data_IF_072953321290
#
_entry.id   IF_072953321290
#
_cell.length_a   1.000
_cell.length_b   1.000
_cell.length_c   1.000
_cell.angle_alpha   90.00
_cell.angle_beta   90.00
_cell.angle_gamma   90.00
#
_symmetry.space_group_name_H-M   'P 1'
#
loop_
_entity.id
_entity.type
_entity.pdbx_description
1 polymer ?
#
# COMPACT_ATOMS: atom_id res chain seq x y z
N UNK A 1 31.20 -9.37 4.57
CA UNK A 1 29.57 -10.24 4.46
C UNK A 1 29.01 -9.58 5.52
N UNK A 2 27.42 -8.56 4.58
CA UNK A 2 26.63 -7.70 5.50
C UNK A 2 25.28 -8.72 4.76
N UNK A 3 24.26 -9.19 6.10
CA UNK A 3 23.41 -9.26 5.32
C UNK A 3 22.53 -8.49 5.66
N UNK A 4 21.90 -7.86 4.16
CA UNK A 4 20.41 -6.75 4.52
C UNK A 4 19.42 -7.95 4.07
N UNK A 5 18.25 -8.51 4.43
CA UNK A 5 17.21 -9.17 4.68
C UNK A 5 16.34 -8.06 3.89
N UNK A 6 16.22 -7.69 2.58
CA UNK A 6 15.24 -7.16 1.85
C UNK A 6 14.08 -8.14 1.94
N UNK A 7 13.02 -7.18 2.14
CA UNK A 7 11.41 -8.36 2.01
C UNK A 7 10.35 -7.82 1.62
N UNK A 8 10.20 -8.36 0.26
CA UNK A 8 9.46 -7.99 -1.13
C UNK A 8 8.60 -9.29 -1.53
N UNK A 9 7.66 -9.12 -1.76
CA UNK A 9 6.85 -10.12 -2.10
C UNK A 9 6.42 -11.09 -1.11
N UNK A 10 5.46 -11.38 -0.08
CA UNK A 10 4.82 -12.29 0.12
C UNK A 10 3.35 -12.32 -0.79
N UNK A 11 3.50 -13.40 -1.48
CA UNK A 11 2.05 -13.48 -2.32
C UNK A 11 1.73 -15.05 -1.74
N UNK A 12 1.12 -15.03 -0.89
CA UNK A 12 0.17 -16.02 0.21
C UNK A 12 -0.98 -16.76 -0.34
N UNK A 13 -1.17 -17.34 -1.37
CA UNK A 13 -2.81 -17.96 -1.66
C UNK A 13 -2.47 -19.54 -0.64
N UNK A 14 -4.22 -19.46 -0.37
CA UNK A 14 -4.32 -21.12 0.15
C UNK A 14 -4.87 -22.53 -1.35
N UNK A 15 -4.14 -23.65 -1.17
CA UNK A 15 -5.04 -24.81 -1.93
C UNK A 15 -5.99 -25.33 -0.94
N UNK A 16 -7.30 -25.46 -1.71
CA UNK A 16 -7.55 -26.93 -1.11
C UNK A 16 -7.62 -27.84 -1.78
N UNK A 17 -7.61 -29.09 -1.62
CA UNK A 17 -7.20 -30.36 -2.12
C UNK A 17 -8.65 -30.64 -3.34
N UNK A 18 -8.43 -30.88 -4.53
CA UNK A 18 -9.67 -31.87 -5.70
C UNK A 18 -9.12 -31.81 -7.25
N UNK A 19 -8.55 -33.08 -7.59
CA UNK A 19 -8.50 -33.25 -9.00
C UNK A 19 -7.26 -32.38 -9.62
N UNK A 20 -7.22 -32.74 -10.98
CA UNK A 20 -6.62 -31.95 -12.09
C UNK A 20 -6.98 -31.40 -13.09
N UNK A 21 -6.79 -29.94 -13.42
CA UNK A 21 -7.30 -29.37 -14.34
C UNK A 21 -6.11 -28.41 -14.55
N UNK A 22 -5.87 -28.41 -15.67
CA UNK A 22 -4.12 -27.52 -16.31
C UNK A 22 -4.16 -25.72 -16.44
N UNK A 23 -2.83 -25.68 -16.15
CA UNK A 23 -2.80 -24.30 -15.68
C UNK A 23 -1.15 -23.19 -15.81
N UNK A 24 -1.65 -22.37 -16.46
CA UNK A 24 -0.60 -21.60 -17.35
C UNK A 24 -0.47 -19.90 -16.73
N UNK A 25 0.30 -19.11 -17.52
CA UNK A 25 0.57 -17.65 -17.45
C UNK A 25 1.25 -16.97 -18.83
N UNK A 26 0.27 -15.53 -19.21
CA UNK A 26 1.08 -14.83 -20.23
C UNK A 26 1.66 -13.38 -19.74
N UNK A 27 2.47 -13.35 -20.10
CA UNK A 27 2.84 -12.12 -19.62
C UNK A 27 3.62 -11.13 -20.77
N UNK A 28 2.76 -10.08 -21.18
CA UNK A 28 3.34 -9.42 -22.48
C UNK A 28 3.50 -7.92 -21.54
N UNK A 29 5.13 -7.50 -22.08
CA UNK A 29 5.46 -6.07 -21.85
C UNK A 29 5.02 -5.15 -23.06
N UNK A 30 4.77 -3.61 -22.70
CA UNK A 30 4.71 -2.58 -23.16
C UNK A 30 5.38 -2.37 -24.60
N UNK A 31 6.20 -2.86 -24.64
CA UNK A 31 6.46 -3.27 -26.05
C UNK A 31 6.38 -4.24 -27.17
N UNK A 32 5.10 -4.92 -26.85
CA UNK A 32 5.00 -6.60 -27.10
C UNK A 32 5.70 -7.19 -27.12
N UNK A 33 6.53 -7.16 -26.68
CA UNK A 33 7.42 -8.71 -26.59
C UNK A 33 7.38 -9.36 -25.79
N UNK A 34 7.17 -10.70 -25.98
CA UNK A 34 6.71 -11.91 -25.15
C UNK A 34 8.23 -12.43 -24.39
N UNK A 35 7.85 -12.83 -23.23
CA UNK A 35 9.27 -13.05 -22.37
C UNK A 35 8.60 -14.87 -22.35
N UNK A 36 9.57 -16.03 -22.82
CA UNK A 36 9.49 -16.87 -22.66
C UNK A 36 10.41 -17.49 -20.75
N UNK A 37 9.28 -17.58 -19.80
CA UNK A 37 10.38 -18.25 -17.97
C UNK A 37 10.35 -19.33 -18.61
N UNK A 38 11.68 -20.54 -18.73
CA UNK A 38 12.33 -21.75 -18.26
C UNK A 38 11.37 -22.19 -16.86
N UNK A 39 11.32 -23.33 -16.24
CA UNK A 39 10.57 -23.55 -15.02
C UNK A 39 11.45 -24.97 -15.07
N UNK A 40 11.90 -26.02 -13.83
CA UNK A 40 12.00 -26.94 -13.02
C UNK A 40 11.51 -27.68 -12.25
N UNK A 41 10.75 -28.52 -12.24
CA UNK A 41 9.69 -28.80 -11.17
C UNK A 41 10.51 -29.79 -10.38
N UNK A 42 11.74 -29.83 -9.36
CA UNK A 42 12.11 -30.69 -8.73
C UNK A 42 10.86 -31.03 -7.54
N UNK A 43 11.41 -31.93 -7.25
CA UNK A 43 9.99 -32.58 -5.81
C UNK A 43 11.33 -32.37 -4.36
N UNK A 44 10.86 -32.33 -3.59
CA UNK A 44 11.83 -32.04 -2.44
C UNK A 44 10.85 -33.08 -1.26
N UNK A 45 12.35 -33.71 -0.13
CA UNK A 45 12.00 -34.96 0.30
C UNK A 45 10.90 -34.65 1.36
N UNK A 46 10.64 -35.61 1.81
CA UNK A 46 9.62 -35.82 2.87
C UNK A 46 10.01 -35.07 4.32
N UNK A 47 9.53 -33.85 4.76
CA UNK A 47 9.96 -33.43 5.89
C UNK A 47 10.17 -33.98 7.14
N UNK A 48 9.34 -35.44 7.18
CA UNK A 48 9.63 -35.98 8.43
C UNK A 48 10.92 -37.15 8.52
N UNK A 49 10.96 -37.65 7.01
CA UNK A 49 11.88 -38.74 6.60
C UNK A 49 13.15 -38.77 5.98
N UNK A 50 13.09 -37.11 5.36
CA UNK A 50 14.23 -36.54 4.33
C UNK A 50 14.33 -37.34 3.21
N UNK A 51 13.44 -37.84 2.33
CA UNK A 51 13.18 -39.42 1.43
C UNK A 51 12.19 -38.63 0.22
N UNK A 52 12.82 -39.06 -1.06
CA UNK A 52 11.77 -38.63 -1.91
C UNK A 52 11.44 -40.15 -2.30
N UNK A 53 10.04 -39.94 -3.32
CA UNK A 53 9.39 -41.01 -4.06
C UNK A 53 9.86 -41.95 -4.83
N UNK A 54 10.73 -41.32 -5.77
CA UNK A 54 11.29 -42.04 -6.85
C UNK A 54 12.39 -43.17 -6.66
N UNK A 55 12.80 -43.90 -7.34
CA UNK A 55 13.48 -45.19 -7.37
C UNK A 55 14.88 -44.62 -6.79
N UNK A 56 15.56 -45.71 -6.01
CA UNK A 56 17.12 -45.35 -4.78
C UNK A 56 16.43 -44.15 -4.30
N UNK A 57 15.48 -43.57 -3.70
CA UNK A 57 15.06 -42.42 -2.82
C UNK A 57 15.70 -40.79 -3.85
N UNK A 58 15.40 -40.97 -5.28
CA UNK A 58 15.96 -39.87 -5.97
C UNK A 58 14.52 -38.83 -6.34
N UNK A 59 14.69 -37.94 -6.10
CA UNK A 59 13.95 -36.75 -6.08
C UNK A 59 13.36 -36.52 -7.57
N UNK A 60 12.17 -36.37 -8.50
CA UNK A 60 12.55 -36.33 -9.56
C UNK A 60 12.20 -34.82 -9.98
N UNK A 61 12.91 -34.70 -11.34
CA UNK A 61 13.12 -33.65 -11.67
C UNK A 61 12.10 -33.51 -13.35
N UNK A 62 11.06 -32.76 -13.52
CA UNK A 62 10.23 -32.87 -14.22
C UNK A 62 10.91 -31.34 -15.14
N UNK A 63 10.97 -31.33 -16.91
CA UNK A 63 11.06 -29.90 -16.97
C UNK A 63 10.29 -29.79 -18.51
N UNK A 64 9.57 -29.13 -18.61
CA UNK A 64 8.82 -29.40 -20.52
C UNK A 64 8.89 -27.96 -20.74
N UNK A 65 8.49 -27.53 -21.79
CA UNK A 65 8.63 -25.86 -22.72
C UNK A 65 6.93 -26.39 -23.59
N UNK A 66 5.85 -24.95 -22.70
CA UNK A 66 4.96 -25.07 -23.28
C UNK A 66 5.04 -23.88 -24.94
N UNK A 67 4.84 -24.89 -25.71
CA UNK A 67 4.67 -23.84 -27.06
C UNK A 67 2.92 -23.71 -27.76
N UNK A 68 2.70 -22.58 -28.49
CA UNK A 68 1.74 -21.49 -28.39
C UNK A 68 0.56 -21.75 -28.34
N UNK A 69 -0.12 -22.93 -28.19
CA UNK A 69 -1.72 -23.48 -28.83
C UNK A 69 -2.32 -24.06 -27.02
N UNK A 70 -3.51 -23.24 -26.72
CA UNK A 70 -4.60 -23.68 -25.61
C UNK A 70 -4.32 -23.85 -24.17
N UNK A 71 -5.10 -23.50 -24.03
CA UNK A 71 -5.59 -22.89 -22.40
C UNK A 71 -5.14 -23.45 -21.12
N UNK A 72 -4.62 -22.61 -20.08
CA UNK A 72 -4.07 -23.42 -19.16
C UNK A 72 -4.28 -22.02 -18.08
N UNK A 73 -4.86 -22.23 -16.77
CA UNK A 73 -4.96 -20.81 -15.44
C UNK A 73 -3.88 -20.69 -14.86
N UNK A 74 -3.59 -20.17 -13.94
CA UNK A 74 -2.73 -20.92 -12.07
C UNK A 74 -3.02 -21.36 -11.15
N UNK A 75 -2.16 -22.35 -10.82
CA UNK A 75 -1.86 -22.13 -9.17
C UNK A 75 -0.55 -22.66 -8.92
N UNK A 76 -0.28 -21.53 -7.64
CA UNK A 76 0.77 -21.48 -6.56
C UNK A 76 0.64 -22.62 -5.86
N UNK A 77 2.21 -22.77 -5.13
CA UNK A 77 2.07 -23.75 -4.12
C UNK A 77 2.84 -22.99 -2.78
N UNK A 78 2.91 -23.04 -1.74
CA UNK A 78 4.15 -22.36 -0.98
C UNK A 78 5.02 -22.86 -0.94
N UNK A 79 5.79 -22.10 -0.17
CA UNK A 79 7.77 -22.13 -0.49
C UNK A 79 8.28 -22.05 -1.96
N UNK A 80 7.64 -21.14 -2.75
CA UNK A 80 8.83 -20.77 -3.84
C UNK A 80 9.30 -19.59 -3.15
N UNK A 81 10.77 -19.03 -4.00
CA UNK A 81 12.01 -17.83 -3.36
C UNK A 81 11.81 -17.04 -4.55
N UNK A 82 11.64 -15.95 -4.77
CA UNK A 82 11.72 -15.08 -5.42
C UNK A 82 13.63 -14.35 -5.20
N UNK A 83 14.72 -14.63 -5.56
CA UNK A 83 15.98 -13.42 -6.42
C UNK A 83 15.56 -12.37 -6.18
N UNK A 84 15.29 -11.21 -5.77
CA UNK A 84 14.83 -9.95 -6.22
C UNK A 84 16.14 -9.69 -5.54
N UNK A 85 17.46 -8.49 -6.54
CA UNK A 85 18.27 -8.15 -6.69
C UNK A 85 17.80 -6.69 -6.16
N UNK A 86 18.34 -6.08 -5.43
CA UNK A 86 18.27 -4.64 -4.95
C UNK A 86 18.10 -3.64 -5.88
N UNK A 87 17.51 -2.74 -5.89
CA UNK A 87 16.74 -1.50 -6.92
C UNK A 87 18.23 -0.78 -6.46
N UNK A 88 18.57 -0.72 -5.48
CA UNK A 88 19.90 0.23 -4.99
C UNK A 88 21.14 0.00 -5.55
N UNK A 89 21.60 -1.50 -5.42
CA UNK A 89 22.44 -2.08 -5.94
C UNK A 89 22.37 -2.26 -7.53
N UNK A 90 21.04 -2.32 -8.30
CA UNK A 90 21.24 -2.10 -9.47
C UNK A 90 21.89 -0.66 -10.21
N UNK A 91 21.11 0.42 -9.23
CA UNK A 91 21.45 1.83 -9.44
C UNK A 91 23.11 2.15 -9.66
N UNK A 92 23.86 1.43 -8.23
CA UNK A 92 25.25 1.39 -8.34
C UNK A 92 25.66 1.23 -9.26
N UNK A 93 25.48 0.07 -10.33
CA UNK A 93 25.78 -0.93 -11.20
C UNK A 93 25.64 0.16 -11.95
N UNK A 94 24.56 0.23 -12.37
CA UNK A 94 23.93 1.21 -13.75
C UNK A 94 25.57 2.42 -13.70
N UNK A 95 25.45 3.10 -12.93
CA UNK A 95 26.11 4.69 -12.29
C UNK A 95 27.26 4.35 -12.25
N UNK A 96 27.93 3.39 -12.63
CA UNK A 96 29.39 2.90 -12.46
C UNK A 96 29.73 2.98 -14.00
N UNK A 97 28.95 2.01 -14.66
CA UNK A 97 28.66 1.65 -16.12
C UNK A 97 28.35 2.93 -17.02
N UNK A 98 27.78 3.78 -16.66
CA UNK A 98 27.37 4.83 -17.01
C UNK A 98 28.85 6.13 -16.98
N UNK A 99 29.45 6.34 -15.88
CA UNK A 99 30.81 6.52 -15.81
C UNK A 99 31.83 5.89 -16.93
N UNK A 100 31.90 5.26 -16.90
CA UNK A 100 32.94 3.99 -17.32
C UNK A 100 32.77 4.11 -18.78
N UNK A 101 31.73 4.34 -19.25
CA UNK A 101 31.15 4.55 -21.10
C UNK A 101 31.74 5.73 -21.55
N UNK A 102 31.01 7.14 -20.75
CA UNK A 102 31.42 8.14 -21.11
C UNK A 102 32.98 8.50 -21.26
N UNK A 103 33.77 8.10 -19.76
CA UNK A 103 35.07 7.92 -19.68
C UNK A 103 35.50 7.56 -21.42
N UNK A 104 34.93 6.44 -21.80
CA UNK A 104 35.51 5.94 -22.58
C UNK A 104 35.43 6.65 -24.09
N UNK A 105 33.99 7.46 -24.43
CA UNK A 105 33.58 8.31 -25.13
C UNK A 105 34.12 9.54 -25.53
N UNK A 106 35.04 10.30 -23.94
CA UNK A 106 35.67 11.17 -24.25
C UNK A 106 36.75 11.17 -24.35
N UNK A 107 37.57 9.73 -24.21
CA UNK A 107 39.12 10.01 -24.39
C UNK A 107 38.97 9.46 -25.89
N UNK A 108 37.78 9.18 -26.50
CA UNK A 108 37.43 8.64 -27.93
C UNK A 108 37.65 9.62 -28.79
N UNK A 109 36.96 10.69 -28.20
CA UNK A 109 36.51 11.87 -29.12
C UNK A 109 37.72 13.18 -28.71
N UNK A 110 38.65 12.98 -28.24
CA UNK A 110 39.79 13.55 -27.89
C UNK A 110 41.08 13.45 -28.56
N UNK A 111 42.26 14.56 -29.24
CA UNK A 111 43.43 14.02 -29.25
C UNK A 111 43.94 13.47 -28.34
N UNK A 112 45.32 12.50 -28.48
CA UNK A 112 45.98 12.18 -27.40
C UNK A 112 47.15 13.05 -27.22
N UNK A 113 47.29 14.21 -27.07
CA UNK A 113 48.10 15.11 -26.35
C UNK A 113 46.72 16.55 -26.20
N UNK A 114 46.18 16.95 -25.27
CA UNK A 114 45.32 17.20 -24.37
C UNK A 114 45.99 19.01 -24.44
N UNK A 115 45.32 19.77 -25.12
CA UNK A 115 45.95 21.37 -24.56
C UNK A 115 44.76 21.44 -23.74
N UNK A 116 44.88 23.33 -23.28
CA UNK A 116 43.44 23.51 -22.07
C UNK A 116 42.11 23.81 -22.64
N UNK A 117 42.44 24.09 -24.05
CA UNK A 117 40.64 23.87 -24.74
C UNK A 117 40.26 22.32 -24.52
N UNK A 118 41.09 21.46 -25.21
CA UNK A 118 40.77 20.21 -25.08
C UNK A 118 40.02 19.64 -23.72
N UNK A 119 40.83 20.26 -22.48
CA UNK A 119 40.42 19.97 -21.42
C UNK A 119 39.20 20.88 -20.94
N UNK A 120 38.54 21.62 -21.13
CA UNK A 120 37.17 22.49 -20.95
C UNK A 120 36.22 21.66 -21.95
N UNK A 121 36.32 20.73 -23.26
CA UNK A 121 35.59 19.91 -23.63
C UNK A 121 35.43 18.30 -23.25
N UNK A 122 36.72 18.30 -22.91
CA UNK A 122 36.37 16.84 -22.14
C UNK A 122 35.30 17.10 -20.78
N UNK A 123 35.35 17.82 -20.03
CA UNK A 123 34.58 18.14 -19.01
C UNK A 123 32.91 18.49 -19.39
N UNK A 124 32.62 19.28 -20.48
CA UNK A 124 31.79 19.23 -21.40
C UNK A 124 30.97 18.21 -21.79
N UNK A 125 31.84 17.14 -22.43
CA UNK A 125 31.22 15.90 -23.19
C UNK A 125 30.94 15.11 -21.70
N UNK A 126 32.17 14.98 -21.15
CA UNK A 126 31.83 14.18 -19.95
C UNK A 126 30.21 14.31 -19.24
N UNK A 127 30.21 15.77 -18.79
CA UNK A 127 28.77 16.06 -18.24
C UNK A 127 27.73 15.86 -19.19
N UNK A 128 27.87 16.66 -20.53
CA UNK A 128 26.29 16.04 -21.45
C UNK A 128 26.26 14.36 -21.70
N UNK A 129 27.27 13.38 -21.77
CA UNK A 129 27.22 12.11 -21.56
C UNK A 129 26.60 11.68 -20.28
N UNK A 130 26.86 11.94 -18.90
CA UNK A 130 26.16 11.72 -17.75
C UNK A 130 24.75 12.15 -17.60
N UNK A 131 24.96 13.17 -17.66
CA UNK A 131 23.43 13.66 -17.67
C UNK A 131 22.26 13.16 -18.43
N UNK A 132 22.69 13.06 -19.54
CA UNK A 132 21.81 12.10 -20.96
C UNK A 132 22.23 10.66 -20.29
N UNK A 133 22.71 9.87 -19.80
CA UNK A 133 22.73 8.71 -19.98
C UNK A 133 22.00 8.42 -18.74
N UNK A 134 22.18 8.99 -17.69
CA UNK A 134 21.86 9.16 -15.97
C UNK A 134 19.99 9.55 -16.11
N UNK A 135 19.62 10.36 -16.96
CA UNK A 135 18.53 10.65 -17.27
C UNK A 135 17.66 9.85 -17.54
N UNK A 136 18.21 8.52 -18.73
CA UNK A 136 17.72 8.03 -19.60
C UNK A 136 17.53 6.45 -18.57
N UNK A 137 18.28 6.62 -17.42
CA UNK A 137 18.40 5.57 -16.81
C UNK A 137 17.34 5.70 -15.45
N UNK A 138 17.03 6.64 -15.53
CA UNK A 138 15.92 7.56 -14.17
C UNK A 138 14.89 6.94 -14.88
N UNK A 139 14.80 7.13 -16.37
CA UNK A 139 13.88 6.77 -17.06
C UNK A 139 13.20 5.41 -17.01
N UNK A 140 14.57 4.56 -17.35
CA UNK A 140 14.13 3.06 -17.11
C UNK A 140 13.70 2.73 -16.29
N UNK A 141 14.33 2.97 -15.03
CA UNK A 141 13.78 2.96 -13.78
C UNK A 141 12.59 3.22 -13.21
N UNK A 142 11.88 4.65 -13.87
CA UNK A 142 10.39 4.57 -13.30
C UNK A 142 9.56 3.68 -14.04
N UNK A 143 10.03 3.48 -15.59
CA UNK A 143 8.79 2.49 -15.94
C UNK A 143 9.00 1.12 -15.52
N UNK A 144 10.22 0.80 -15.02
CA UNK A 144 10.28 -0.26 -13.87
C UNK A 144 9.14 -0.14 -12.89
N UNK A 145 9.43 0.35 -12.50
CA UNK A 145 8.68 1.09 -11.27
C UNK A 145 7.42 0.94 -11.26
N UNK A 146 6.47 1.75 -12.68
CA UNK A 146 5.60 1.72 -12.75
C UNK A 146 4.75 0.17 -13.69
N UNK A 147 6.10 -0.50 -14.37
CA UNK A 147 5.36 -2.06 -14.53
C UNK A 147 4.89 -2.52 -13.10
N UNK A 148 6.52 -2.51 -12.51
CA UNK A 148 5.88 -3.52 -10.82
C UNK A 148 4.35 -2.80 -10.30
N UNK A 149 4.51 -2.15 -10.59
CA UNK A 149 3.01 -1.23 -10.34
C UNK A 149 1.72 -1.60 -10.50
N UNK A 150 1.83 -1.56 -11.87
CA UNK A 150 0.50 -2.39 -12.77
C UNK A 150 0.45 -3.68 -12.10
N UNK A 151 1.63 -4.97 -12.26
CA UNK A 151 1.40 -6.16 -12.06
C UNK A 151 1.05 -6.45 -10.71
N UNK A 152 1.37 -5.23 -9.62
CA UNK A 152 0.99 -5.53 -7.87
C UNK A 152 -0.42 -4.93 -8.47
N UNK A 153 -1.24 -3.89 -8.44
CA UNK A 153 -2.66 -3.50 -8.80
C UNK A 153 -3.32 -4.70 -8.91
N UNK A 154 -3.02 -5.02 -10.63
CA UNK A 154 -3.95 -6.36 -11.06
C UNK A 154 -3.92 -7.21 -10.00
N UNK A 155 -2.65 -7.77 -9.61
CA UNK A 155 -2.40 -9.05 -8.83
C UNK A 155 -3.37 -8.66 -7.80
N UNK A 156 -3.30 -7.35 -6.75
CA UNK A 156 -4.44 -7.01 -5.96
C UNK A 156 -5.72 -7.25 -6.19
N UNK A 157 -6.57 -6.68 -7.11
CA UNK A 157 -7.55 -6.49 -7.72
C UNK A 157 -7.70 -8.08 -7.89
N UNK A 158 -7.28 -8.90 -7.92
CA UNK A 158 -7.68 -10.26 -8.07
C UNK A 158 -7.93 -11.12 -7.27
N UNK A 159 -6.93 -10.38 -6.03
CA UNK A 159 -6.83 -11.13 -4.43
C UNK A 159 -7.91 -10.36 -3.45
N UNK A 160 -8.25 -9.50 -3.84
CA UNK A 160 -9.45 -8.80 -2.88
C UNK A 160 -10.68 -9.63 -2.93
N UNK A 161 -10.97 -10.25 -3.76
CA UNK A 161 -12.06 -11.60 -3.24
C UNK A 161 -11.87 -12.40 -2.54
N UNK A 162 -10.19 -12.87 -2.50
CA UNK A 162 -10.28 -14.08 -1.56
C UNK A 162 -9.92 -13.42 -0.13
N UNK A 163 -9.28 -12.52 -0.13
CA UNK A 163 -8.54 -11.51 1.49
C UNK A 163 -10.22 -10.76 1.91
N UNK A 164 -11.05 -10.47 1.51
CA UNK A 164 -11.94 -10.03 2.02
C UNK A 164 -13.43 -10.71 2.02
N UNK A 165 -13.22 -12.28 1.60
CA UNK A 165 -13.87 -13.42 1.59
C UNK A 165 -14.29 -14.41 2.95
N UNK A 166 -12.46 -15.10 2.64
CA UNK A 166 -12.05 -15.82 3.46
C UNK A 166 -12.13 -15.27 5.09
N UNK A 167 -13.29 -15.26 5.61
CA UNK A 167 -12.99 -15.07 7.08
C UNK A 167 -12.35 -16.40 7.57
N UNK A 168 -11.53 -17.01 7.65
CA UNK A 168 -10.54 -17.55 8.03
C UNK A 168 -8.92 -17.10 8.57
N UNK A 169 -8.75 -16.03 7.55
CA UNK A 169 -7.24 -15.34 7.57
C UNK A 169 -7.72 -14.45 8.86
N UNK A 170 -6.56 -14.42 9.13
CA UNK A 170 -6.42 -13.61 10.51
C UNK A 170 -5.53 -12.23 10.04
N UNK A 171 -5.60 -11.21 10.92
CA UNK A 171 -4.71 -10.14 10.42
C UNK A 171 -3.66 -10.30 9.98
N UNK A 172 -2.72 -9.46 8.98
CA UNK A 172 -1.76 -10.18 8.72
C UNK A 172 -0.64 -9.77 9.92
N UNK A 173 0.53 -10.99 9.96
CA UNK A 173 1.73 -10.48 11.12
C UNK A 173 2.19 -9.32 11.04
N UNK A 174 2.43 -8.63 12.00
CA UNK A 174 3.64 -7.66 12.11
C UNK A 174 4.74 -8.16 11.97
N UNK A 175 5.51 -6.96 11.57
CA UNK A 175 7.19 -7.56 11.01
C UNK A 175 7.60 -6.71 12.33
N UNK A 176 7.57 -5.99 13.13
CA UNK A 176 7.54 -5.75 14.61
C UNK A 176 6.97 -5.16 15.54
N UNK A 177 6.87 -5.45 16.77
CA UNK A 177 5.77 -4.29 17.66
C UNK A 177 6.43 -3.55 18.43
N UNK A 178 6.18 -2.35 18.72
CA UNK A 178 6.32 -1.28 19.73
C UNK A 178 4.92 -1.10 20.86
N UNK A 179 5.83 -0.12 21.88
CA UNK A 179 4.39 0.70 22.90
C UNK A 179 4.23 2.41 22.70
N UNK A 180 3.16 2.86 22.60
CA UNK A 180 3.21 3.97 22.62
C UNK A 180 1.99 4.95 23.98
N UNK A 181 2.54 5.37 24.81
CA UNK A 181 1.74 5.43 25.60
C UNK A 181 1.10 4.25 26.29
N UNK A 182 1.72 3.42 26.42
CA UNK A 182 1.15 2.17 27.23
C UNK A 182 0.25 1.75 25.82
N UNK A 183 -0.29 1.93 24.76
CA UNK A 183 -1.10 1.08 24.22
C UNK A 183 0.51 0.62 23.16
N UNK A 184 -0.17 -0.90 23.05
CA UNK A 184 0.04 -1.66 21.75
C UNK A 184 0.11 -1.43 20.56
N UNK A 185 1.23 -1.33 19.57
CA UNK A 185 1.31 -1.35 18.43
C UNK A 185 2.21 -1.82 17.34
N UNK A 186 1.46 -2.58 16.49
CA UNK A 186 1.38 -3.99 15.45
C UNK A 186 2.34 -2.84 14.19
N UNK A 187 3.58 -2.68 13.94
CA UNK A 187 3.95 -2.25 12.32
C UNK A 187 3.70 -3.35 11.38
N UNK A 188 2.66 -3.32 10.77
CA UNK A 188 2.50 -3.86 9.30
C UNK A 188 3.62 -3.64 8.18
N UNK A 189 3.68 -2.64 7.78
CA UNK A 189 4.79 -2.03 6.83
C UNK A 189 5.32 -0.51 7.17
N UNK A 190 6.60 -0.38 7.34
CA UNK A 190 7.60 0.69 7.63
C UNK A 190 8.30 0.78 6.51
N UNK A 191 7.93 2.18 5.60
CA UNK A 191 9.07 2.28 4.57
C UNK A 191 9.46 4.20 4.86
N UNK A 192 9.90 4.28 4.33
CA UNK A 192 9.87 5.51 4.11
C UNK A 192 8.71 6.85 3.58
N UNK A 193 7.99 6.38 2.38
CA UNK A 193 6.80 7.32 1.81
C UNK A 193 5.38 6.52 2.35
N UNK A 194 5.98 4.89 3.03
CA UNK A 194 4.65 4.21 3.31
C UNK A 194 4.66 3.22 4.22
N UNK A 195 3.99 4.09 5.69
CA UNK A 195 3.84 2.99 6.71
C UNK A 195 2.03 3.02 7.29
N UNK A 196 1.98 1.49 7.58
CA UNK A 196 0.76 0.67 7.98
C UNK A 196 1.14 0.73 9.51
N UNK A 197 0.06 1.08 10.73
CA UNK A 197 0.44 0.86 11.71
C UNK A 197 -1.32 0.28 12.25
N UNK A 198 -1.28 -0.98 13.28
CA UNK A 198 -2.14 -1.44 14.00
C UNK A 198 -1.94 -0.95 15.49
N UNK A 199 -3.24 -0.36 15.67
CA UNK A 199 -2.51 0.48 17.46
C UNK A 199 -4.14 -0.39 18.31
N UNK A 200 -3.86 -0.93 19.60
CA UNK A 200 -5.07 -1.40 20.26
C UNK A 200 -5.45 -0.43 21.21
N UNK A 201 -6.60 -0.07 22.00
CA UNK A 201 -6.90 0.61 22.62
C UNK A 201 -6.58 2.37 22.40
N UNK A 202 -6.94 2.74 20.96
CA UNK A 202 -6.61 3.67 20.75
C UNK A 202 -8.14 5.02 20.87
N UNK A 203 -9.03 4.03 20.49
CA UNK A 203 -10.16 4.96 20.72
C UNK A 203 -11.18 4.10 21.90
N UNK A 204 -11.74 5.31 23.03
CA UNK A 204 -11.91 4.59 24.18
C UNK A 204 -13.94 4.54 24.06
N UNK A 205 -14.70 3.84 24.97
CA UNK A 205 -16.18 3.54 24.55
C UNK A 205 -16.61 4.82 24.81
N UNK A 206 -16.19 5.85 26.00
CA UNK A 206 -17.15 6.99 26.17
C UNK A 206 -16.83 7.94 24.75
N UNK A 207 -15.31 7.90 24.40
CA UNK A 207 -15.34 9.15 23.03
C UNK A 207 -16.18 8.45 21.71
N UNK A 208 -16.57 6.93 21.75
CA UNK A 208 -17.07 6.48 20.74
C UNK A 208 -18.80 6.48 20.80
N UNK A 209 -19.05 6.33 22.30
CA UNK A 209 -20.52 6.58 22.05
C UNK A 209 -21.18 8.54 22.43
N UNK A 210 -19.88 8.82 23.27
CA UNK A 210 -20.08 10.28 22.61
C UNK A 210 -20.57 11.07 21.59
N UNK A 211 -18.85 10.43 20.06
CA UNK A 211 -19.20 10.72 19.08
C UNK A 211 -20.71 10.36 18.15
N UNK A 212 -20.90 9.06 18.58
CA UNK A 212 -22.46 8.88 18.11
C UNK A 212 -23.58 9.15 18.86
N UNK A 213 -23.36 9.87 20.31
CA UNK A 213 -24.47 10.85 20.31
C UNK A 213 -25.42 11.96 19.60
N UNK A 214 -23.41 12.90 19.46
CA UNK A 214 -23.43 13.76 18.78
C UNK A 214 -24.39 13.96 17.07
N UNK A 215 -23.65 12.32 16.38
CA UNK A 215 -24.18 12.84 14.89
C UNK A 215 -24.96 12.08 14.12
N UNK A 216 -25.82 11.46 15.62
CA UNK A 216 -26.76 10.30 15.00
C UNK A 216 -28.33 10.90 14.35
N UNK A 217 -28.50 12.35 14.57
CA UNK A 217 -29.80 12.96 13.85
C UNK A 217 -28.98 13.33 11.87
N UNK A 218 -27.42 13.73 12.49
CA UNK A 218 -27.30 14.42 11.40
C UNK A 218 -26.53 12.98 10.10
N UNK A 219 -26.88 11.78 10.15
CA UNK A 219 -26.27 10.67 9.32
C UNK A 219 -27.13 11.16 7.62
N UNK A 220 -25.92 10.90 7.22
CA UNK A 220 -26.51 10.65 5.26
C UNK A 220 -26.18 9.80 4.97
N UNK A 221 -26.32 9.44 3.60
CA UNK A 221 -26.32 8.63 2.91
C UNK A 221 -24.68 9.14 2.14
N UNK A 222 -23.70 7.68 2.53
CA UNK A 222 -22.37 7.82 1.90
C UNK A 222 -21.98 8.07 0.62
N UNK A 223 -21.42 8.81 0.07
CA UNK A 223 -20.50 8.73 -1.50
C UNK A 223 -19.36 8.00 -1.45
N UNK A 224 -20.20 7.10 -2.50
CA UNK A 224 -19.09 6.24 -3.14
C UNK A 224 -17.59 6.65 -3.65
N UNK A 225 -16.36 5.88 -3.86
CA UNK A 225 -15.51 6.80 -4.46
C UNK A 225 -15.29 5.47 -5.57
N UNK A 226 -15.09 6.55 -6.78
CA UNK A 226 -15.36 5.95 -7.93
C UNK A 226 -13.82 5.21 -8.81
N UNK A 227 -13.17 4.91 -7.62
CA UNK A 227 -11.63 4.33 -7.96
C UNK A 227 -10.51 5.57 -8.42
N UNK A 228 -11.36 6.14 -8.99
CA UNK A 228 -10.47 7.29 -9.86
C UNK A 228 -10.47 9.30 -9.10
N UNK A 229 -10.95 9.11 -7.50
CA UNK A 229 -11.05 10.41 -6.96
C UNK A 229 -12.43 10.70 -7.04
N UNK A 230 -13.26 10.53 -7.93
CA UNK A 230 -14.50 11.10 -7.58
C UNK A 230 -15.93 10.57 -7.27
N UNK A 231 -16.19 11.52 -6.46
CA UNK A 231 -17.66 10.92 -6.19
C UNK A 231 -18.85 10.97 -6.59
N UNK A 232 -19.82 9.44 -6.23
CA UNK A 232 -21.05 9.14 -7.03
C UNK A 232 -22.26 8.60 -5.64
N UNK A 233 -23.51 9.19 -5.73
CA UNK A 233 -23.90 8.70 -4.85
C UNK A 233 -24.70 6.94 -5.74
N UNK A 234 -24.43 6.04 -4.90
CA UNK A 234 -25.12 4.41 -5.18
C UNK A 234 -26.24 4.71 -4.96
N UNK A 235 -27.63 4.50 -5.14
CA UNK A 235 -28.78 4.17 -4.57
C UNK A 235 -28.89 2.58 -3.46
N UNK A 236 -28.08 1.85 -3.97
CA UNK A 236 -27.82 0.81 -3.31
C UNK A 236 -26.67 0.59 -2.24
N UNK A 237 -26.48 1.80 -1.98
CA UNK A 237 -25.63 2.05 -0.92
C UNK A 237 -26.00 2.24 0.59
N UNK A 238 -25.67 1.29 1.53
CA UNK A 238 -26.36 1.75 3.11
C UNK A 238 -25.82 2.12 4.16
N UNK A 239 -23.98 2.16 3.93
CA UNK A 239 -23.86 3.40 4.67
C UNK A 239 -23.54 4.51 5.20
N UNK A 240 -23.88 5.32 6.39
CA UNK A 240 -24.23 6.44 6.70
C UNK A 240 -22.67 7.12 6.91
N UNK A 241 -22.98 8.41 6.97
CA UNK A 241 -21.37 9.82 7.21
C UNK A 241 -22.19 10.27 7.73
N UNK A 242 -21.31 11.36 8.33
CA UNK A 242 -21.50 13.14 8.96
C UNK A 242 -19.91 13.12 9.90
N UNK A 243 -19.83 14.22 9.17
CA UNK A 243 -18.71 15.35 9.85
C UNK A 243 -18.98 15.70 11.38
N UNK A 244 -18.49 15.51 12.19
CA UNK A 244 -18.38 15.65 13.47
C UNK A 244 -18.18 17.40 13.42
N UNK A 245 -18.74 18.35 13.64
CA UNK A 245 -18.76 19.60 13.79
C UNK A 245 -19.30 20.38 14.79
N UNK A 246 -21.21 19.63 15.09
CA UNK A 246 -21.72 20.51 15.64
C UNK A 246 -21.74 19.84 17.51
N UNK A 247 -20.88 20.01 18.25
CA UNK A 247 -20.68 18.96 19.40
C UNK A 247 -21.27 19.74 20.26
N UNK A 248 -23.05 19.76 21.05
CA UNK A 248 -23.59 20.48 21.97
C UNK A 248 -23.44 20.37 23.57
N UNK A 249 -23.09 18.86 23.85
CA UNK A 249 -22.31 18.53 25.22
C UNK A 249 -21.17 19.07 25.82
N UNK A 250 -20.59 19.73 25.93
CA UNK A 250 -19.81 20.53 27.05
C UNK A 250 -18.59 19.00 27.39
N UNK A 251 -19.26 18.06 27.74
CA UNK A 251 -18.36 16.89 28.23
C UNK A 251 -17.69 15.85 27.04
N UNK A 252 -19.01 15.72 25.82
CA UNK A 252 -18.74 15.05 24.43
C UNK A 252 -18.21 15.98 24.36
N UNK A 253 -17.75 17.72 23.93
CA UNK A 253 -16.86 18.58 23.15
C UNK A 253 -15.21 17.96 23.81
N UNK A 254 -15.34 17.91 25.53
CA UNK A 254 -13.23 17.54 25.82
C UNK A 254 -13.31 16.25 25.53
N UNK A 255 -14.57 15.18 25.12
CA UNK A 255 -13.87 13.64 25.16
C UNK A 255 -13.14 13.94 23.72
N UNK A 256 -13.85 14.33 22.28
CA UNK A 256 -13.57 14.34 21.18
C UNK A 256 -12.19 15.54 20.96
N UNK A 257 -11.97 16.69 21.60
CA UNK A 257 -10.66 17.23 22.02
C UNK A 257 -9.75 16.18 22.18
N UNK A 258 -9.98 15.46 23.55
CA UNK A 258 -8.64 14.47 24.14
C UNK A 258 -8.61 13.22 23.21
N UNK A 259 -9.93 13.02 21.83
CA UNK A 259 -9.38 12.01 20.63
C UNK A 259 -8.11 12.67 19.92
N UNK A 260 -8.78 14.08 19.42
CA UNK A 260 -7.91 14.96 18.34
C UNK A 260 -6.53 15.07 18.59
N UNK A 261 -6.01 15.41 19.89
CA UNK A 261 -4.96 15.78 20.33
C UNK A 261 -4.24 14.13 20.39
N UNK A 262 -4.59 13.36 21.10
CA UNK A 262 -4.02 11.74 20.38
C UNK A 262 -3.61 11.19 18.88
N UNK A 263 -4.69 12.02 18.22
CA UNK A 263 -4.43 11.13 16.80
C UNK A 263 -3.10 12.33 16.55
N UNK A 264 -2.51 13.64 16.75
CA UNK A 264 -1.74 14.12 16.15
C UNK A 264 -0.53 14.16 16.93
N UNK A 265 -0.93 13.95 18.33
CA UNK A 265 0.30 12.86 19.06
C UNK A 265 1.05 12.38 18.62
N UNK A 266 -0.10 10.75 18.35
CA UNK A 266 0.27 9.84 17.76
C UNK A 266 0.83 9.87 16.18
N UNK A 267 0.79 11.30 15.45
CA UNK A 267 1.10 11.17 14.06
C UNK A 267 2.21 11.57 13.61
N UNK A 268 2.90 13.16 14.62
CA UNK A 268 3.74 13.65 15.27
C UNK A 268 4.86 12.40 16.01
N UNK A 269 4.47 11.53 16.54
CA UNK A 269 5.28 10.50 16.58
C UNK A 269 5.84 9.70 15.47
N UNK A 270 5.23 9.62 14.28
CA UNK A 270 5.44 8.63 13.47
C UNK A 270 6.20 9.52 12.06
N UNK A 271 5.72 10.41 12.21
CA UNK A 271 6.28 11.90 11.26
C UNK A 271 6.44 13.00 11.59
N UNK A 272 7.76 13.01 11.80
CA UNK A 272 8.18 13.97 11.95
C UNK A 272 8.01 15.89 11.27
N UNK A 273 6.63 16.38 11.23
CA UNK A 273 6.42 17.23 11.09
C UNK A 273 5.54 18.40 11.76
N UNK A 274 5.39 17.91 13.30
CA UNK A 274 4.48 19.12 13.75
C UNK A 274 3.59 19.70 13.92
N UNK A 275 2.82 18.52 13.07
CA UNK A 275 0.96 18.95 12.63
C UNK A 275 0.45 19.09 14.44
N UNK A 276 -0.75 20.36 13.54
CA UNK A 276 -1.73 20.61 14.83
C UNK A 276 -2.88 20.21 13.90
N UNK A 277 -4.17 20.51 15.12
CA UNK A 277 -5.29 20.38 14.58
C UNK A 277 -5.77 21.88 14.04
N UNK A 278 -5.57 23.11 13.70
CA UNK A 278 -5.19 24.30 13.42
C UNK A 278 -5.72 23.86 11.55
N UNK A 279 -6.80 24.34 11.08
CA UNK A 279 -6.49 24.13 9.91
C UNK A 279 -7.49 22.74 9.50
N UNK A 280 -7.41 22.06 10.10
CA UNK A 280 -7.49 20.61 9.40
C UNK A 280 -9.33 20.10 9.47
N UNK A 281 -8.99 18.69 8.58
CA UNK A 281 -10.11 18.46 8.39
C UNK A 281 -11.15 17.47 9.79
N UNK A 282 -12.41 17.92 9.22
CA UNK A 282 -13.38 17.18 10.79
C UNK A 282 -13.08 15.54 10.31
N UNK A 283 -13.55 15.14 12.09
CA UNK A 283 -13.70 13.88 12.10
C UNK A 283 -14.91 13.32 11.55
N UNK A 284 -14.29 12.47 11.08
CA UNK A 284 -15.72 11.56 9.75
C UNK A 284 -16.08 10.37 11.31
N UNK A 285 -17.65 10.30 11.55
CA UNK A 285 -17.86 9.35 11.67
C UNK A 285 -18.89 8.50 10.62
N UNK A 286 -18.46 6.97 10.12
CA UNK A 286 -19.16 6.21 9.35
C UNK A 286 -19.59 5.39 9.66
N UNK A 287 -21.05 4.76 9.46
CA UNK A 287 -21.50 3.33 10.16
C UNK A 287 -21.72 2.74 8.78
N UNK A 288 -21.32 0.97 8.61
CA UNK A 288 -21.68 0.13 7.67
C UNK A 288 -22.67 -0.71 8.18
N UNK A 289 -23.53 -1.11 7.38
CA UNK A 289 -25.00 -2.38 7.95
C UNK A 289 -24.24 -3.61 6.94
N UNK A 290 -24.48 -4.95 7.94
CA UNK A 290 -24.73 -6.49 7.65
C UNK A 290 -25.78 -6.30 6.39
N UNK A 291 -25.41 -6.07 4.97
CA UNK A 291 -26.12 -6.92 4.34
C UNK A 291 -26.35 -9.03 3.68
N UNK A 292 -25.76 -9.39 4.30
CA UNK A 292 -25.64 -11.03 4.06
C UNK A 292 -24.59 -11.41 2.57
N UNK A 293 -24.15 -12.65 3.03
CA UNK A 293 -23.18 -13.00 2.36
C UNK A 293 -23.16 -13.35 0.87
N UNK A 294 -24.22 -13.24 0.26
CA UNK A 294 -24.53 -13.24 -0.99
C UNK A 294 -25.35 -11.83 -2.03
N UNK A 295 -25.20 -10.89 -1.32
CA UNK A 295 -25.92 -9.82 -1.88
C UNK A 295 -24.99 -9.32 -2.88
N UNK A 296 -25.48 -8.57 -3.89
CA UNK A 296 -25.17 -8.35 -4.89
C UNK A 296 -24.66 -6.67 -5.07
N UNK A 297 -24.70 -6.00 -4.03
CA UNK A 297 -24.72 -4.80 -2.94
C UNK A 297 -24.58 -4.67 -1.94
N UNK A 298 -23.32 -5.62 -1.47
CA UNK A 298 -22.29 -5.15 -0.13
C UNK A 298 -22.15 -4.44 0.70
N UNK A 299 -22.30 -3.77 1.83
CA UNK A 299 -22.18 -2.59 2.37
C UNK A 299 -20.59 -2.10 2.88
N UNK A 300 -19.92 -1.59 1.75
CA UNK A 300 -18.43 -2.08 1.72
C UNK A 300 -17.86 -0.15 1.34
N UNK A 301 -16.50 -0.28 1.37
CA UNK A 301 -15.89 0.94 0.64
C UNK A 301 -14.65 0.29 -0.65
N UNK A 302 -14.50 0.79 -2.07
CA UNK A 302 -13.83 0.20 -2.47
C UNK A 302 -12.64 0.59 -2.67
N UNK A 303 -11.26 0.02 -3.23
CA UNK A 303 -10.04 0.37 -3.90
C UNK A 303 -9.95 1.84 -4.05
N UNK A 304 -9.11 2.50 -2.80
CA UNK A 304 -9.05 4.11 -3.19
C UNK A 304 -7.36 4.83 -2.24
N UNK A 305 -7.02 5.63 -2.48
CA UNK A 305 -6.28 6.43 -1.99
C UNK A 305 -6.77 7.31 -1.14
N UNK A 306 -5.87 8.31 -0.14
CA UNK A 306 -6.69 9.23 0.93
C UNK A 306 -6.35 10.35 0.59
N UNK A 307 -5.22 10.37 0.37
CA UNK A 307 -4.17 11.62 -1.18
C UNK A 307 -3.68 10.95 -1.94
N UNK A 308 -2.63 11.36 -2.30
CA UNK A 308 -2.23 11.63 -3.74
C UNK A 308 -1.62 9.94 -3.39
N UNK A 309 -1.07 9.16 -4.26
CA UNK A 309 -0.47 7.87 -4.20
C UNK A 309 -0.02 7.56 -5.24
N UNK A 310 0.62 8.75 -6.13
CA UNK A 310 1.04 8.10 -7.68
C UNK A 310 2.62 8.46 -7.51
N UNK A 311 3.39 8.42 -6.44
CA UNK A 311 4.51 8.66 -6.13
C UNK A 311 5.26 9.99 -7.12
N UNK A 312 4.14 11.15 -6.87
CA UNK A 312 4.32 12.11 -7.57
C UNK A 312 5.31 12.92 -6.12
N UNK A 313 5.78 14.44 -5.84
CA UNK A 313 6.18 15.35 -5.00
C UNK A 313 4.69 15.95 -4.25
N UNK A 314 4.55 16.07 -3.11
CA UNK A 314 3.64 16.21 -2.37
C UNK A 314 3.29 18.11 -2.53
N UNK A 315 1.89 18.06 -2.85
CA UNK A 315 1.20 19.35 -2.80
C UNK A 315 0.53 20.18 -1.84
N UNK A 316 1.00 21.22 -1.60
CA UNK A 316 1.16 21.80 -0.24
C UNK A 316 -0.83 21.65 0.31
N UNK A 317 -1.14 22.06 1.58
CA UNK A 317 -2.04 21.88 2.17
C UNK A 317 -3.07 20.26 1.74
N UNK A 318 -1.81 19.49 1.07
CA UNK A 318 -2.15 17.77 0.61
C UNK A 318 -2.35 17.06 2.35
N UNK A 319 -3.40 16.20 2.47
CA UNK A 319 -3.51 14.85 2.81
C UNK A 319 -1.82 14.18 2.66
N UNK A 320 -1.59 13.75 4.37
CA UNK A 320 -0.04 12.96 4.84
C UNK A 320 -0.52 11.58 5.35
N UNK A 321 -1.39 11.82 6.14
CA UNK A 321 -1.60 10.32 6.90
C UNK A 321 -3.24 10.29 7.24
N UNK A 322 -3.67 9.20 7.40
CA UNK A 322 -5.14 8.80 7.93
C UNK A 322 -5.27 7.91 9.37
N UNK A 323 -5.99 8.15 10.36
CA UNK A 323 -5.92 7.47 11.36
C UNK A 323 -7.69 6.98 11.31
N UNK A 324 -7.55 5.35 10.95
CA UNK A 324 -9.06 5.11 10.95
C UNK A 324 -9.07 4.41 12.24
N UNK A 325 -10.16 4.60 13.29
CA UNK A 325 -10.27 4.48 14.47
C UNK A 325 -11.66 3.10 14.59
N UNK A 326 -11.93 2.04 15.48
CA UNK A 326 -12.90 1.12 15.37
C UNK A 326 -13.74 1.26 16.31
N UNK A 327 -14.50 2.39 16.70
CA UNK A 327 -15.80 2.06 17.58
C UNK A 327 -16.76 0.72 17.53
N UNK A 328 -17.20 0.09 16.49
CA UNK A 328 -17.91 -1.02 16.58
C UNK A 328 -17.68 -1.42 15.25
N UNK A 329 -16.87 -3.12 15.30
CA UNK A 329 -16.64 -4.23 14.37
C UNK A 329 -17.92 -4.98 14.20
N UNK A 330 -17.71 -5.41 12.63
CA UNK A 330 -18.78 -6.31 12.11
C UNK A 330 -18.90 -7.77 12.91
N UNK A 331 -19.93 -8.35 12.72
CA UNK A 331 -20.09 -9.90 13.66
C UNK A 331 -19.00 -10.41 12.39
N UNK A 332 -19.31 -10.25 10.87
CA UNK A 332 -18.53 -11.19 10.05
C UNK A 332 -18.43 -10.07 9.47
N UNK A 333 -17.17 -10.10 8.28
CA UNK A 333 -16.92 -9.15 7.37
C UNK A 333 -16.36 -7.93 7.75
N UNK A 334 -16.32 -6.81 7.22
CA UNK A 334 -15.49 -5.47 7.54
C UNK A 334 -14.35 -5.48 7.93
N UNK A 335 -12.95 -5.71 7.50
CA UNK A 335 -11.66 -5.91 7.44
C UNK A 335 -11.36 -4.83 6.59
N UNK A 336 -10.32 -3.99 7.21
CA UNK A 336 -9.42 -3.37 6.30
C UNK A 336 -8.22 -3.77 5.29
N UNK A 337 -8.11 -3.03 4.00
CA UNK A 337 -7.25 -4.11 3.05
C UNK A 337 -6.12 -3.50 2.17
N UNK A 338 -5.10 -3.21 2.70
CA UNK A 338 -3.87 -2.70 1.79
C UNK A 338 -3.27 -3.83 1.08
N UNK A 339 -4.00 -3.91 -0.36
CA UNK A 339 -3.75 -4.99 -1.29
C UNK A 339 -2.27 -5.15 -1.57
N UNK A 340 -1.81 -3.90 -2.14
CA UNK A 340 -0.68 -3.60 -2.78
C UNK A 340 0.02 -4.00 -1.76
N UNK A 341 0.22 -3.65 -0.56
CA UNK A 341 1.24 -4.00 0.61
C UNK A 341 1.47 -5.29 1.12
N UNK A 342 0.05 -6.30 0.92
CA UNK A 342 -0.22 -7.51 1.01
C UNK A 342 -1.10 -7.49 2.76
N UNK A 343 -1.28 -6.76 2.83
CA UNK A 343 -1.76 -6.34 4.20
C UNK A 343 -3.34 -6.36 4.86
N UNK A 344 -4.32 -7.52 5.73
CA UNK A 344 -5.41 -7.37 5.79
C UNK A 344 -5.72 -7.43 7.45
N UNK A 345 -5.82 -6.11 7.77
CA UNK A 345 -6.40 -5.58 9.16
C UNK A 345 -7.85 -5.81 9.57
N UNK A 346 -7.85 -6.89 10.26
CA UNK A 346 -9.31 -6.91 11.13
C UNK A 346 -9.32 -6.00 12.86
N UNK A 347 -10.79 -5.22 12.22
CA UNK A 347 -10.38 -4.72 13.58
C UNK A 347 -10.94 -5.28 14.67
N UNK A 348 -10.54 -4.80 15.73
CA UNK A 348 -11.21 -5.28 17.29
C UNK A 348 -11.72 -3.58 17.36
N UNK A 349 -12.76 -3.65 18.45
CA UNK A 349 -13.31 -2.46 18.91
C UNK A 349 -12.64 -2.05 19.26
N UNK A 350 -12.13 -0.39 19.70
CA UNK A 350 -11.44 0.83 20.38
C UNK A 350 -10.12 0.15 19.91
N UNK A 351 -9.67 -0.10 18.66
CA UNK A 351 -8.02 -0.13 17.94
C UNK A 351 -8.44 1.26 17.18
N UNK A 352 -7.13 0.97 15.88
CA UNK A 352 -7.33 2.16 15.21
C UNK A 352 -6.41 1.80 14.08
N UNK A 353 -6.18 1.97 12.54
CA UNK A 353 -5.18 1.54 11.61
C UNK A 353 -5.26 2.89 11.43
N UNK A 354 -3.71 3.47 11.80
CA UNK A 354 -2.61 4.34 11.28
C UNK A 354 -2.30 4.01 10.18
N UNK A 355 -1.95 5.41 9.23
CA UNK A 355 -0.95 4.70 7.98
C UNK A 355 -0.99 6.35 7.18
N UNK A 356 0.66 5.82 6.69
CA UNK A 356 0.88 7.44 5.81
C UNK A 356 1.80 7.03 5.05
N UNK A 357 1.28 8.29 3.94
CA UNK A 357 1.69 8.24 2.21
C UNK A 357 2.16 9.23 1.98
N UNK A 358 3.26 9.59 2.68
CA UNK A 358 4.21 10.51 2.57
C UNK A 358 5.73 10.29 2.83
N UNK A 359 6.81 10.88 2.33
CA UNK A 359 8.33 10.49 2.50
C UNK A 359 9.08 11.43 3.52
N UNK A 360 9.02 12.01 5.01
CA UNK A 360 9.53 13.22 5.04
C UNK A 360 10.80 13.44 4.99
N UNK A 361 11.93 12.96 4.21
CA UNK A 361 12.94 12.94 4.10
C UNK A 361 12.96 13.98 2.53
N UNK A 362 12.42 13.68 1.85
CA UNK A 362 12.41 14.16 0.22
C UNK A 362 10.74 14.23 -0.13
N UNK A 363 9.83 14.42 0.52
CA UNK A 363 8.60 14.94 0.44
C UNK A 363 8.15 14.47 -0.73
N UNK A 364 7.62 13.25 -1.01
CA UNK A 364 7.41 12.33 -2.20
C UNK A 364 6.47 11.53 -1.45
N UNK A 365 5.17 10.99 -2.55
CA UNK A 365 4.36 10.67 -2.08
C UNK A 365 4.70 9.01 -1.94
N UNK A 366 3.28 8.21 -1.77
CA UNK A 366 3.19 6.97 -1.48
C UNK A 366 3.14 6.67 -3.03
N UNK A 367 3.67 5.34 -3.66
CA UNK A 367 3.74 4.37 -4.68
C UNK A 367 2.25 3.81 -4.91
N UNK A 368 1.16 3.75 -3.94
CA UNK A 368 0.21 2.55 -4.18
C UNK A 368 -0.41 1.65 -2.87
N UNK A 369 1.14 2.09 -2.40
CA UNK A 369 0.91 0.53 -1.39
C UNK A 369 0.10 0.90 -0.06
N UNK A 370 -0.13 2.02 0.37
CA UNK A 370 -1.34 2.67 0.91
C UNK A 370 -2.86 2.34 0.68
N UNK A 371 -2.98 2.33 -0.78
CA UNK A 371 -4.40 2.11 -1.31
C UNK A 371 -4.59 1.41 -0.68
N UNK A 372 -6.39 1.06 -0.43
CA UNK A 372 -7.19 0.10 0.64
C UNK A 372 -8.06 0.51 0.17
N UNK A 373 -8.92 -0.75 0.71
CA UNK A 373 -10.43 -0.90 0.96
C UNK A 373 -10.94 -1.48 2.06
N UNK A 374 -12.41 -1.11 2.01
CA UNK A 374 -13.46 -1.49 3.75
C UNK A 374 -13.96 -2.66 2.69
N UNK A 375 -13.74 -4.00 2.91
CA UNK A 375 -14.59 -5.25 3.07
C UNK A 375 -15.54 -5.04 3.21
N UNK A 376 -16.33 -5.66 2.60
CA UNK A 376 -18.13 -6.54 2.96
C UNK A 376 -17.92 -6.47 4.31
N UNK A 377 -19.10 -5.78 4.80
CA UNK A 377 -19.77 -5.95 5.89
C UNK A 377 -20.79 -6.99 5.74
N UNK A 378 -20.88 -8.24 6.77
CA UNK A 378 -21.51 -9.49 6.32
C UNK A 378 -22.90 -9.68 6.94
N UNK A 379 -22.67 -9.61 8.34
CA UNK A 379 -23.20 -9.65 9.91
C UNK A 379 -22.87 -8.67 10.80
N UNK A 380 -23.72 -8.02 10.92
CA UNK A 380 -23.71 -6.80 12.38
C UNK A 380 -23.69 -5.53 11.86
N UNK A 381 -23.07 -4.62 12.61
CA UNK A 381 -22.52 -3.20 12.03
C UNK A 381 -21.50 -3.28 12.26
N UNK A 382 -20.32 -2.25 11.47
CA UNK A 382 -18.77 -1.98 11.83
C UNK A 382 -19.45 0.38 11.91
N UNK A 383 -19.18 0.36 12.68
CA UNK A 383 -19.01 2.18 13.22
C UNK A 383 -17.55 2.27 13.11
N UNK A 384 -17.08 3.62 12.45
CA UNK A 384 -15.45 3.74 12.49
C UNK A 384 -15.39 5.20 12.60
N UNK A 385 -14.58 5.87 13.10
CA UNK A 385 -14.14 7.41 13.04
C UNK A 385 -12.80 7.46 12.28
N UNK A 386 -12.22 8.35 11.16
CA UNK A 386 -11.57 8.44 10.60
C UNK A 386 -10.85 10.23 11.02
N UNK A 387 -10.11 10.68 10.60
CA UNK A 387 -9.42 11.45 10.69
C UNK A 387 -8.14 11.67 9.42
N UNK A 388 -8.49 12.64 8.58
CA UNK A 388 -7.56 12.74 7.13
C UNK A 388 -6.43 14.20 7.96
N UNK A 389 -4.93 13.99 7.89
CA UNK A 389 -4.48 14.76 8.90
C UNK A 389 -3.74 15.89 7.26
N UNK A 390 -3.62 16.63 7.25
CA UNK A 390 -3.33 17.31 6.06
C UNK A 390 -1.64 18.10 6.36
N UNK A 391 -0.68 18.72 5.92
CA UNK A 391 0.14 19.10 5.83
C UNK A 391 0.32 20.27 5.18
N UNK A 392 0.71 22.08 5.28
CA UNK A 392 0.49 22.75 5.50
C UNK A 392 -1.35 23.52 5.21
N UNK A 393 -1.49 23.32 6.26
CA UNK A 393 -2.90 23.63 6.62
C UNK A 393 -2.83 24.92 8.24
N UNK A 394 -3.56 25.98 8.41
CA UNK A 394 -3.24 26.76 9.80
C UNK A 394 -4.84 27.15 9.80
N UNK A 395 -5.54 28.26 10.82
CA UNK A 395 -6.09 29.33 10.94
C UNK A 395 -6.27 29.88 9.70
N UNK A 396 -5.87 30.30 8.88
CA UNK A 396 -5.54 31.41 8.10
C UNK A 396 -5.95 30.94 6.46
N UNK A 397 -5.57 29.46 6.14
CA UNK A 397 -5.52 28.89 5.10
C UNK A 397 -6.25 27.14 5.82
N UNK A 398 -7.34 27.14 5.93
CA UNK A 398 -7.87 25.88 6.48
C UNK A 398 -8.24 25.07 5.14
N UNK A 399 -8.25 23.58 5.80
CA UNK A 399 -8.51 22.49 4.47
C UNK A 399 -9.25 22.89 3.49
N UNK A 400 -10.37 23.61 3.43
CA UNK A 400 -11.43 23.94 2.27
C UNK A 400 -10.84 25.02 1.21
N UNK A 401 -9.73 26.24 2.07
CA UNK A 401 -9.56 27.17 0.91
C UNK A 401 -8.77 26.26 -0.06
N UNK A 402 -7.63 25.30 -0.03
CA UNK A 402 -7.36 24.21 -1.05
C UNK A 402 -8.06 23.05 -2.05
N UNK A 403 -9.25 22.94 -1.61
CA UNK A 403 -10.23 22.57 -2.97
C UNK A 403 -11.11 23.57 -3.61
N UNK A 404 -10.42 24.26 -3.83
CA UNK A 404 -10.84 25.10 -5.47
C UNK A 404 -11.00 24.53 -6.83
N UNK A 405 -12.50 24.70 -7.24
CA UNK A 405 -12.72 23.50 -8.22
C UNK A 405 -11.50 24.53 -9.73
N UNK A 406 -10.83 23.40 -10.11
CA UNK A 406 -10.78 24.00 -11.89
C UNK A 406 -11.43 23.12 -12.84
#
# INVERSE_FOLDING_TARGET
MNRFTSHFLFLQLALVAGSMDERSLTIMNQSGKRMEVHWVLRELPNRATSVCTGEENQCHVGSFTVNSHENQVIFIRPNFIIDHTDTGSIALVSASKIVDTCLQNTKTALPSSLSDQDKSAAIELMSSCIQSSTAKQIEIAHEEVQFQSEIRTDTSHMLENYTCYDETLPTSKAKTTTNWMARHVDVMLDRPSAKIHFISDFITQEECDAIHWEVKNDLKDADVSDGRGGRTLDPGRSAKTSPIRNVNDASHARLIEQLSRRIYDYTNHVLPFNVTDEGQQDLMFIQYYGRGINNKKPDRYLPHCDGDCDGRAFKDGGRIATMLMYCDIAKRGGATNFMNAGITVRPKKYSATFFSYINPGTMMMDDGLTQHSGCPVIEGEKRIVTLWVRLGVDEENPWDSYNTCE
#
